data_IF_906802543980
#
_entry.id   IF_906802543980
#
_cell.length_a   1.000
_cell.length_b   1.000
_cell.length_c   1.000
_cell.angle_alpha   90.00
_cell.angle_beta   90.00
_cell.angle_gamma   90.00
#
_symmetry.space_group_name_H-M   'P 1'
#
loop_
_entity.id
_entity.type
_entity.pdbx_description
1 polymer ?
#
# COMPACT_ATOMS: atom_id res chain seq x y z
N UNK A 1 -0.15 -4.27 -28.44
CA UNK A 1 0.61 -4.76 -27.31
C UNK A 1 0.81 -3.26 -27.09
N UNK A 2 1.01 -2.43 -25.79
CA UNK A 2 0.62 -1.24 -24.43
C UNK A 2 2.10 -0.50 -24.76
N UNK A 3 2.60 0.43 -24.47
CA UNK A 3 3.95 0.93 -23.93
C UNK A 3 4.13 1.33 -22.64
N UNK A 4 5.58 1.60 -22.55
CA UNK A 4 5.47 2.26 -20.97
C UNK A 4 4.80 3.33 -20.69
N UNK A 5 4.62 4.37 -22.04
CA UNK A 5 3.81 5.51 -21.87
C UNK A 5 2.34 5.23 -21.96
N UNK A 6 1.85 4.15 -22.09
CA UNK A 6 0.73 3.42 -21.33
C UNK A 6 0.32 3.21 -20.18
N UNK A 7 1.19 2.42 -19.47
CA UNK A 7 1.33 2.25 -18.08
C UNK A 7 1.28 3.97 -16.91
N UNK A 8 2.47 4.64 -17.77
CA UNK A 8 2.13 6.07 -17.08
C UNK A 8 0.94 6.60 -17.02
N UNK A 9 0.48 6.96 -18.11
CA UNK A 9 -0.87 7.53 -18.47
C UNK A 9 -2.18 6.61 -17.26
N UNK A 10 -1.63 5.56 -16.59
CA UNK A 10 -2.67 4.58 -15.98
C UNK A 10 -2.30 5.13 -14.20
N UNK A 11 -1.22 5.57 -14.25
CA UNK A 11 -0.78 6.05 -12.72
C UNK A 11 -1.59 7.14 -11.78
N UNK A 12 -2.18 7.91 -12.31
CA UNK A 12 -3.19 8.71 -11.73
C UNK A 12 -4.64 7.63 -11.67
N UNK A 13 -5.08 6.75 -12.05
CA UNK A 13 -5.82 6.10 -11.83
C UNK A 13 -6.05 4.91 -11.16
N UNK A 14 -4.26 4.44 -11.08
CA UNK A 14 -4.13 3.34 -9.80
C UNK A 14 -4.15 4.15 -8.84
N UNK A 15 -3.58 4.71 -8.69
CA UNK A 15 -3.12 5.69 -7.13
C UNK A 15 -4.37 6.09 -6.58
N UNK A 16 -5.60 6.63 -7.81
CA UNK A 16 -7.13 7.12 -7.15
C UNK A 16 -7.65 5.92 -6.55
N UNK A 17 -7.42 4.72 -7.22
CA UNK A 17 -8.29 3.50 -6.42
C UNK A 17 -7.25 3.02 -5.52
N UNK A 18 -5.90 3.00 -5.76
CA UNK A 18 -5.53 2.58 -4.11
C UNK A 18 -5.55 3.38 -3.01
N UNK A 19 -5.69 4.98 -3.43
CA UNK A 19 -6.16 5.38 -2.38
C UNK A 19 -7.45 5.33 -1.36
N UNK A 20 -8.22 4.82 -2.44
CA UNK A 20 -9.90 4.58 -2.15
C UNK A 20 -10.02 3.22 -1.22
N UNK A 21 -8.75 2.26 -1.14
CA UNK A 21 -8.80 0.92 -0.80
C UNK A 21 -8.91 0.95 0.62
N UNK A 22 -9.37 0.04 1.74
CA UNK A 22 -9.66 0.28 3.11
C UNK A 22 -8.38 -0.36 3.11
N UNK A 23 -7.09 0.01 3.53
CA UNK A 23 -5.83 0.07 3.90
C UNK A 23 -6.35 -0.97 5.29
N UNK A 24 -5.62 -2.20 5.65
CA UNK A 24 -5.16 -2.71 6.87
C UNK A 24 -3.92 -2.33 7.56
N UNK A 25 -4.13 -1.77 8.39
CA UNK A 25 -3.34 -1.04 9.19
C UNK A 25 -2.75 -1.49 10.48
N UNK A 26 -1.63 -2.30 10.60
CA UNK A 26 -0.81 -2.87 11.94
C UNK A 26 -0.81 -1.31 12.97
N UNK A 27 0.10 -1.95 14.21
CA UNK A 27 0.62 -1.38 15.01
C UNK A 27 1.27 -1.37 15.31
N UNK A 28 1.62 0.32 15.95
CA UNK A 28 3.05 0.67 16.47
C UNK A 28 2.84 0.66 17.65
N UNK A 29 3.80 0.33 18.45
CA UNK A 29 3.80 0.85 19.95
C UNK A 29 5.24 0.53 20.48
N UNK A 30 5.44 0.67 21.68
CA UNK A 30 6.30 0.95 22.83
C UNK A 30 6.97 -0.26 23.24
N UNK A 31 7.56 -1.35 23.40
CA UNK A 31 8.04 -2.18 24.10
C UNK A 31 9.58 -1.40 24.98
N UNK A 32 9.54 -2.63 25.84
CA UNK A 32 10.68 -2.88 26.65
C UNK A 32 11.27 -4.00 26.37
N UNK A 33 12.60 -3.79 26.07
CA UNK A 33 13.84 -5.02 26.09
C UNK A 33 14.88 -4.40 26.47
N UNK A 34 15.69 -5.59 26.43
CA UNK A 34 17.02 -5.85 27.52
C UNK A 34 17.74 -4.06 27.25
N UNK A 35 17.52 -3.45 25.80
CA UNK A 35 18.47 -2.15 25.46
C UNK A 35 17.81 -0.78 26.35
N UNK A 36 16.26 -1.06 26.31
CA UNK A 36 15.70 -0.06 27.06
C UNK A 36 14.15 0.03 25.97
N UNK A 37 13.35 1.10 26.19
CA UNK A 37 12.13 1.56 25.64
C UNK A 37 12.56 1.49 23.89
N UNK A 38 12.28 0.40 22.88
CA UNK A 38 12.36 0.57 21.56
C UNK A 38 11.02 0.79 20.83
N UNK A 39 11.09 1.77 19.83
CA UNK A 39 9.55 1.22 19.07
C UNK A 39 9.65 0.14 18.10
N UNK A 40 8.77 -0.64 18.14
CA UNK A 40 7.96 -1.93 17.43
C UNK A 40 7.30 -1.24 16.86
N UNK A 41 7.05 -1.90 14.99
CA UNK A 41 6.35 -1.57 14.01
C UNK A 41 5.53 -2.83 13.49
N UNK A 42 4.68 -3.49 13.78
CA UNK A 42 3.92 -4.27 13.70
C UNK A 42 2.86 -3.94 12.21
N UNK A 43 3.65 -4.50 11.09
CA UNK A 43 3.14 -4.05 9.84
C UNK A 43 1.95 -5.23 9.89
N UNK A 44 1.08 -4.56 8.83
CA UNK A 44 -0.02 -5.53 8.17
C UNK A 44 0.28 -5.53 6.59
N UNK A 45 0.45 -6.90 6.41
CA UNK A 45 0.54 -7.06 4.31
C UNK A 45 -0.81 -6.52 3.90
N UNK A 46 -0.85 -6.08 2.72
CA UNK A 46 -2.11 -6.05 1.89
C UNK A 46 -1.72 -5.87 0.79
N UNK A 47 -2.26 -6.26 0.11
CA UNK A 47 -2.89 -6.41 -1.87
C UNK A 47 -3.79 -5.83 -2.22
N UNK A 48 -3.32 -5.29 -3.33
CA UNK A 48 -4.21 -4.28 -4.39
C UNK A 48 -4.17 -5.23 -5.39
N UNK A 49 -5.01 -5.01 -6.53
CA UNK A 49 -5.11 -5.64 -8.13
C UNK A 49 -5.44 -4.44 -9.07
N UNK A 50 -5.50 -4.04 -10.06
CA UNK A 50 -5.77 -3.67 -10.85
C UNK A 50 -5.89 -4.15 -12.30
N UNK A 51 -6.85 -4.80 -12.51
CA UNK A 51 -7.54 -5.62 -13.55
C UNK A 51 -8.39 -4.46 -15.08
N UNK A 52 -8.01 -4.08 -15.76
CA UNK A 52 -8.97 -2.99 -16.72
C UNK A 52 -8.08 -3.38 -18.11
N UNK A 53 -9.02 -3.36 -19.18
CA UNK A 53 -8.24 -3.19 -20.45
C UNK A 53 -7.35 -3.91 -20.89
N UNK A 54 -6.82 -5.05 -20.46
CA UNK A 54 -6.19 -6.15 -20.79
C UNK A 54 -5.21 -5.99 -19.94
N UNK A 55 -4.88 -4.56 -19.25
CA UNK A 55 -4.07 -4.88 -17.81
C UNK A 55 -3.74 -5.59 -16.40
N UNK A 56 -3.37 -6.14 -16.36
CA UNK A 56 -2.66 -6.62 -14.75
C UNK A 56 -2.16 -5.87 -13.93
N UNK A 57 -2.27 -5.58 -12.90
CA UNK A 57 -1.17 -4.87 -12.23
C UNK A 57 -1.73 -5.15 -10.45
N UNK A 58 -0.72 -5.91 -10.07
CA UNK A 58 -0.40 -6.20 -8.37
C UNK A 58 0.13 -5.23 -8.07
N UNK A 59 -0.12 -4.93 -6.68
CA UNK A 59 0.42 -4.09 -5.52
C UNK A 59 0.67 -5.22 -4.40
N UNK A 60 1.81 -5.56 -3.82
CA UNK A 60 1.61 -6.20 -2.64
C UNK A 60 2.54 -4.88 -1.52
N UNK A 61 1.73 -3.97 -0.38
CA UNK A 61 2.58 -3.22 0.23
C UNK A 61 2.48 -3.74 1.57
N UNK A 62 2.64 -3.08 2.54
CA UNK A 62 2.39 -3.05 4.31
C UNK A 62 2.14 -1.96 4.91
N UNK A 63 1.33 -2.14 5.65
CA UNK A 63 1.11 -0.39 6.43
C UNK A 63 1.39 -0.84 7.90
N UNK A 64 1.10 0.21 8.74
CA UNK A 64 1.51 0.22 10.04
C UNK A 64 0.79 1.54 10.33
N UNK A 65 0.41 1.58 11.81
CA UNK A 65 -0.25 3.14 12.37
C UNK A 65 0.06 2.92 13.60
N UNK A 66 0.35 4.45 13.88
CA UNK A 66 0.26 4.63 15.49
C UNK A 66 -1.42 5.13 16.25
N UNK A 67 -1.67 4.35 17.39
CA UNK A 67 -2.93 4.42 17.70
C UNK A 67 -2.80 4.70 19.34
N UNK A 68 -3.74 6.17 19.32
CA UNK A 68 -3.66 6.57 20.78
C UNK A 68 -4.97 5.52 22.00
N UNK A 69 -4.44 4.99 22.48
CA UNK A 69 -5.08 3.53 23.39
C UNK A 69 -5.45 4.65 24.54
N UNK A 70 -6.57 4.90 24.71
CA UNK A 70 -7.11 5.77 25.99
C UNK A 70 -7.98 4.07 26.39
N UNK A 71 -7.64 3.50 27.85
CA UNK A 71 -7.93 2.92 28.48
C UNK A 71 -9.37 2.53 29.31
N UNK A 72 -9.64 3.89 28.94
CA UNK A 72 -10.85 4.19 29.38
C UNK A 72 -10.98 4.27 31.48
N UNK A 73 -12.26 4.51 32.13
CA UNK A 73 -12.13 4.03 32.92
C UNK A 73 -13.93 3.39 33.28
N UNK A 74 -14.82 3.99 34.51
CA UNK A 74 -15.46 3.48 34.77
C UNK A 74 -16.89 3.88 34.29
N UNK A 75 -16.56 5.27 33.77
CA UNK A 75 -17.53 5.80 32.49
C UNK A 75 -17.91 5.78 31.58
N UNK A 76 -16.38 5.65 31.52
CA UNK A 76 -15.88 5.72 29.60
C UNK A 76 -15.29 4.28 29.49
N UNK A 77 -15.68 3.68 28.37
CA UNK A 77 -14.92 2.38 27.66
C UNK A 77 -14.08 3.19 27.16
N UNK A 78 -12.79 1.75 26.90
CA UNK A 78 -11.25 1.88 26.15
C UNK A 78 -11.91 2.27 24.98
N UNK A 79 -10.76 3.32 24.33
CA UNK A 79 -10.81 3.47 22.80
C UNK A 79 -9.73 3.59 22.41
N UNK A 80 -9.67 2.71 21.04
CA UNK A 80 -8.38 2.99 20.61
C UNK A 80 -8.49 3.92 19.16
N UNK A 81 -8.07 5.52 19.16
CA UNK A 81 -8.46 5.85 17.70
C UNK A 81 -6.97 6.66 16.91
N UNK A 82 -6.74 5.70 15.75
CA UNK A 82 -5.40 5.91 14.74
C UNK A 82 -5.19 7.61 14.90
N UNK A 83 -3.93 7.82 14.97
CA UNK A 83 -3.20 8.62 15.28
C UNK A 83 -2.88 9.40 13.66
N UNK A 84 -1.84 8.19 13.16
CA UNK A 84 -1.45 8.15 11.72
C UNK A 84 -1.18 6.59 11.17
N UNK A 85 -1.05 6.73 10.37
CA UNK A 85 -0.82 5.60 9.54
C UNK A 85 0.21 5.92 8.33
N UNK A 86 1.10 4.92 8.07
CA UNK A 86 2.28 5.12 6.75
C UNK A 86 2.01 3.55 6.42
N UNK A 87 2.67 3.41 5.65
CA UNK A 87 3.20 2.26 4.63
C UNK A 87 4.69 2.01 3.40
N UNK A 88 4.41 0.77 2.81
CA UNK A 88 5.43 1.08 2.29
C UNK A 88 5.26 -0.01 0.83
N UNK A 89 5.19 0.20 -0.20
CA UNK A 89 5.31 -0.89 -1.43
C UNK A 89 6.25 -1.90 -0.92
N UNK A 90 6.46 -3.46 -1.66
CA UNK A 90 7.32 -4.51 -0.91
C UNK A 90 7.52 -5.05 -2.88
N UNK A 91 6.28 -4.92 -3.46
CA UNK A 91 6.30 -5.88 -4.72
C UNK A 91 5.06 -4.96 -6.01
N UNK A 92 5.15 -4.78 -6.93
CA UNK A 92 4.92 -4.64 -8.20
C UNK A 92 5.07 -5.47 -8.97
N UNK A 93 3.63 -5.96 -9.76
CA UNK A 93 4.40 -7.00 -10.79
C UNK A 93 3.27 -5.77 -12.04
N UNK A 94 2.94 -5.88 -13.23
CA UNK A 94 2.53 -5.43 -14.04
C UNK A 94 2.58 -6.11 -15.41
N UNK A 95 1.61 -6.80 -16.05
CA UNK A 95 1.38 -7.38 -17.40
C UNK A 95 0.50 -6.73 -18.17
N UNK A 96 0.04 -6.70 -19.36
CA UNK A 96 -0.98 -6.43 -20.47
C UNK A 96 -0.87 -7.91 -21.41
N UNK A 97 -2.22 -8.23 -21.36
CA UNK A 97 -2.37 -9.16 -22.34
C UNK A 97 -3.46 -8.35 -23.62
N UNK A 98 -2.74 -8.80 -25.06
CA UNK A 98 -3.17 -8.40 -25.83
C UNK A 98 -4.52 -8.94 -26.80
N UNK A 99 -5.57 -9.15 -26.69
CA UNK A 99 -6.72 -10.16 -27.27
C UNK A 99 -6.41 -9.65 -28.94
N UNK A 100 -6.27 -9.66 -29.51
CA UNK A 100 -5.77 -9.46 -30.83
C UNK A 100 -4.99 -9.82 -31.65
N UNK A 101 -3.83 -9.92 -30.82
CA UNK A 101 -2.30 -10.49 -31.25
C UNK A 101 -2.19 -12.00 -30.16
N UNK A 102 -2.83 -11.85 -29.13
CA UNK A 102 -2.57 -13.34 -28.13
C UNK A 102 -1.63 -13.52 -27.59
N UNK A 103 -0.65 -11.58 -27.75
CA UNK A 103 0.59 -11.83 -26.68
C UNK A 103 0.27 -11.36 -25.23
N UNK A 104 1.16 -11.55 -24.85
CA UNK A 104 1.44 -10.97 -22.99
C UNK A 104 2.74 -10.37 -22.92
N UNK A 105 2.57 -8.91 -22.71
CA UNK A 105 3.92 -8.16 -22.13
C UNK A 105 4.06 -8.05 -20.72
N UNK A 106 5.32 -8.30 -20.23
CA UNK A 106 5.47 -8.17 -18.75
C UNK A 106 6.24 -7.12 -18.84
N UNK A 107 6.08 -5.77 -17.66
CA UNK A 107 6.70 -4.61 -17.38
C UNK A 107 7.80 -4.93 -16.31
N UNK A 108 9.08 -4.58 -16.68
CA UNK A 108 10.02 -4.57 -15.81
C UNK A 108 10.24 -3.78 -14.67
N UNK A 109 10.86 -3.90 -13.03
CA UNK A 109 11.11 -2.92 -12.23
C UNK A 109 11.48 -1.82 -12.41
N UNK A 110 12.20 -1.35 -13.74
CA UNK A 110 12.90 -0.57 -13.90
C UNK A 110 11.37 0.89 -14.71
N UNK A 111 11.06 -0.07 -15.16
CA UNK A 111 9.65 0.59 -16.07
C UNK A 111 8.51 0.72 -14.80
N UNK A 112 8.49 0.06 -13.73
CA UNK A 112 7.69 0.47 -12.50
C UNK A 112 7.98 1.34 -11.55
N UNK A 113 9.00 1.97 -11.57
CA UNK A 113 9.83 2.52 -10.61
C UNK A 113 8.84 4.03 -10.60
N UNK A 114 8.29 4.39 -11.36
CA UNK A 114 7.12 5.46 -11.67
C UNK A 114 6.26 5.56 -10.55
N UNK A 115 5.52 4.27 -11.01
CA UNK A 115 4.17 3.34 -10.30
C UNK A 115 4.60 3.64 -8.62
N UNK A 116 5.65 2.81 -8.47
CA UNK A 116 6.28 2.97 -7.24
C UNK A 116 5.98 4.12 -6.58
N UNK A 117 7.04 5.17 -6.90
CA UNK A 117 7.39 5.86 -6.20
C UNK A 117 6.01 7.26 -6.02
N UNK A 118 4.90 6.45 -7.00
CA UNK A 118 3.88 7.33 -6.81
C UNK A 118 3.00 6.80 -5.77
N UNK A 119 2.70 5.39 -5.90
CA UNK A 119 2.15 4.41 -4.07
C UNK A 119 2.57 4.87 -3.11
N UNK A 120 4.06 4.88 -3.04
CA UNK A 120 4.54 5.10 -1.83
C UNK A 120 4.88 6.05 -1.02
N UNK A 121 4.79 7.52 -2.20
CA UNK A 121 4.01 8.74 -2.12
C UNK A 121 2.69 9.12 -1.13
N UNK A 122 1.86 7.77 -1.91
CA UNK A 122 0.62 7.84 -1.15
C UNK A 122 0.55 7.14 -0.42
N UNK A 123 1.27 6.42 0.22
CA UNK A 123 1.71 5.53 1.46
C UNK A 123 1.86 6.24 2.58
N UNK A 124 2.79 7.19 2.07
CA UNK A 124 3.37 7.63 3.77
C UNK A 124 2.81 8.51 4.53
N UNK A 125 1.33 8.58 4.15
CA UNK A 125 -0.15 9.52 5.18
C UNK A 125 -1.18 9.12 4.78
N UNK A 126 -1.39 7.95 5.39
CA UNK A 126 -3.02 7.47 4.73
C UNK A 126 -4.18 7.26 5.53
N UNK A 127 -3.92 8.29 6.83
CA UNK A 127 -4.80 8.67 7.87
C UNK A 127 -4.61 10.09 8.52
#
# INVERSE_FOLDING_TARGET
>A
MKTIDDLKALIPTIVEQFSKNEHEIGESYFEQDEDGWGKCNDYTDNYFSYAEDGWLIEVSYKCCGEYDNDPGDYWTPPCCDLIKAWGEVTEITASHYDDDTDEESEFSDDDLNELWGALDNELKDIA
#
